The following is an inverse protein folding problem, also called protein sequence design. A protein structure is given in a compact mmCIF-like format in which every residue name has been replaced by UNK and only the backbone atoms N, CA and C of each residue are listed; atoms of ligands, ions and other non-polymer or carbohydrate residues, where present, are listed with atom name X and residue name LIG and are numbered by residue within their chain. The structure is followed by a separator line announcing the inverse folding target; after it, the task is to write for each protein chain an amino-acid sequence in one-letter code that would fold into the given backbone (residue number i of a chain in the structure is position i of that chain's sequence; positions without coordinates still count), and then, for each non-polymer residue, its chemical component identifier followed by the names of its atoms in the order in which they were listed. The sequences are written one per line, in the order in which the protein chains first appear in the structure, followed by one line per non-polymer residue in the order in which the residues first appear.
data_IF_098592042472
#
_entry.id   IF_098592042472
#
_cell.length_a   1.000
_cell.length_b   1.000
_cell.length_c   1.000
_cell.angle_alpha   90.00
_cell.angle_beta   90.00
_cell.angle_gamma   90.00
#
_symmetry.space_group_name_H-M   'P 1'
#
loop_
_entity.id
_entity.type
_entity.pdbx_description
1 polymer ?
#
# COMPACT_ATOMS: atom_id res chain seq x y z
N UNK A 1 -9.88 9.11 21.17
CA UNK A 1 -9.53 8.04 22.61
C UNK A 1 -9.28 9.34 23.72
N UNK A 2 -9.61 8.83 24.94
CA UNK A 2 -8.99 10.18 26.36
C UNK A 2 -7.46 10.34 25.89
N UNK A 3 -7.03 11.42 26.17
CA UNK A 3 -5.88 12.49 26.21
C UNK A 3 -4.91 11.60 26.86
N UNK A 4 -5.48 11.00 28.14
CA UNK A 4 -5.03 10.07 29.20
C UNK A 4 -4.95 8.38 29.20
N UNK A 5 -5.55 8.27 28.07
CA UNK A 5 -4.75 7.02 27.00
C UNK A 5 -4.20 7.00 26.18
N UNK A 6 -3.86 8.06 25.46
CA UNK A 6 -2.97 8.54 24.57
C UNK A 6 -2.24 8.76 25.10
N UNK A 7 -1.52 9.68 26.05
CA UNK A 7 -0.59 9.51 26.69
C UNK A 7 0.35 8.22 27.27
N UNK A 8 -0.48 7.25 27.95
CA UNK A 8 -0.47 5.65 28.46
C UNK A 8 0.16 5.34 27.46
N UNK A 9 -0.26 5.17 26.27
CA UNK A 9 0.07 4.07 24.97
C UNK A 9 1.28 4.96 24.31
N UNK A 10 1.86 6.10 24.36
CA UNK A 10 2.88 6.87 23.73
C UNK A 10 4.20 6.46 24.79
N UNK A 11 3.61 6.64 26.29
CA UNK A 11 4.76 6.18 26.72
C UNK A 11 5.23 4.58 27.14
N UNK A 12 4.39 3.78 27.09
CA UNK A 12 4.45 2.15 27.40
C UNK A 12 5.55 1.96 25.25
N UNK A 13 5.23 2.29 24.61
CA UNK A 13 5.70 2.44 23.36
C UNK A 13 6.67 2.56 23.35
N UNK A 14 7.59 4.41 23.82
CA UNK A 14 9.03 4.79 23.98
C UNK A 14 9.72 3.71 24.92
N UNK A 15 8.76 3.52 25.77
CA UNK A 15 9.70 2.45 27.09
C UNK A 15 10.06 1.00 25.92
N UNK A 16 9.10 0.45 25.45
CA UNK A 16 9.36 -0.62 24.79
C UNK A 16 10.12 -0.37 23.83
N UNK A 17 10.26 0.40 23.08
CA UNK A 17 11.23 0.86 21.58
C UNK A 17 10.47 0.21 20.55
N UNK A 18 9.28 0.65 20.39
CA UNK A 18 8.21 0.30 19.49
C UNK A 18 7.48 1.59 18.77
N UNK A 19 8.16 2.42 19.66
CA UNK A 19 6.94 3.98 18.92
C UNK A 19 8.11 4.22 18.05
N UNK A 20 7.71 4.36 16.54
CA UNK A 20 8.23 4.35 15.20
C UNK A 20 8.56 5.69 15.14
N UNK A 21 9.53 6.08 14.58
CA UNK A 21 9.59 7.57 13.73
C UNK A 21 10.44 7.06 12.09
N UNK A 22 9.21 7.49 11.39
CA UNK A 22 9.76 6.92 10.10
C UNK A 22 10.49 8.30 9.27
N UNK A 23 10.87 9.55 9.91
CA UNK A 23 11.66 10.34 9.22
C UNK A 23 12.92 10.50 9.60
N UNK A 24 13.26 9.19 10.48
CA UNK A 24 14.56 9.01 11.27
C UNK A 24 15.28 7.82 10.67
N UNK A 25 15.49 7.81 9.44
CA UNK A 25 16.30 6.57 9.14
C UNK A 25 17.48 5.68 10.05
N UNK A 26 18.19 6.24 10.89
CA UNK A 26 18.70 5.60 12.10
C UNK A 26 17.90 3.94 12.57
N UNK A 27 16.46 4.41 12.43
CA UNK A 27 16.12 3.22 13.48
C UNK A 27 15.61 1.96 12.37
N UNK A 28 15.21 2.46 10.95
CA UNK A 28 14.96 1.49 9.98
C UNK A 28 15.30 -0.08 10.47
N UNK A 29 14.51 -0.76 10.70
CA UNK A 29 14.78 -2.42 10.51
C UNK A 29 16.11 -3.27 9.30
N UNK A 30 16.50 -3.80 9.79
CA UNK A 30 17.39 -4.70 9.01
C UNK A 30 16.37 -5.49 8.19
N UNK A 31 15.92 -5.48 6.73
CA UNK A 31 14.65 -6.23 6.42
C UNK A 31 15.83 -7.72 5.15
N UNK A 32 14.82 -8.43 5.15
CA UNK A 32 16.09 -9.24 4.28
C UNK A 32 15.77 -8.86 2.90
N UNK A 33 14.52 -8.10 1.91
CA UNK A 33 14.38 -7.39 1.47
C UNK A 33 13.56 -5.88 1.37
N UNK A 34 13.73 -4.94 0.53
CA UNK A 34 13.19 -3.52 0.39
C UNK A 34 13.09 -3.18 -0.74
N UNK A 35 11.73 -2.97 -0.90
CA UNK A 35 11.13 -2.49 -1.89
C UNK A 35 10.54 -1.35 -2.11
N UNK A 36 10.96 -0.45 -2.76
CA UNK A 36 10.44 1.17 -3.02
C UNK A 36 9.07 1.31 -3.33
N UNK A 37 8.10 2.27 -3.50
CA UNK A 37 7.32 2.81 -4.13
C UNK A 37 7.42 4.63 -4.05
N UNK A 38 7.21 4.86 -5.01
CA UNK A 38 7.23 6.44 -5.33
C UNK A 38 5.68 7.17 -4.99
N UNK A 39 5.59 7.68 -4.56
CA UNK A 39 4.23 8.42 -4.52
C UNK A 39 3.42 9.18 -5.45
N UNK A 40 4.93 10.12 -5.69
CA UNK A 40 4.84 11.12 -6.84
C UNK A 40 4.34 10.18 -8.16
N UNK A 41 4.84 9.41 -8.26
CA UNK A 41 4.41 8.04 -9.57
C UNK A 41 3.17 7.53 -9.60
N UNK A 42 2.30 7.89 -8.22
CA UNK A 42 0.53 6.68 -8.31
C UNK A 42 0.20 7.84 -9.05
N UNK A 43 -0.99 6.60 -9.91
CA UNK A 43 -1.99 7.68 -10.66
C UNK A 43 -3.31 6.74 -9.80
N UNK A 44 -4.41 7.84 -10.23
CA UNK A 44 -5.84 7.22 -10.17
C UNK A 44 -6.19 5.83 -11.13
N UNK A 45 -6.56 4.66 -10.34
CA UNK A 45 -6.78 3.55 -10.63
C UNK A 45 -7.71 2.64 -10.25
N UNK A 46 -7.85 1.37 -11.06
CA UNK A 46 -9.10 0.38 -10.98
C UNK A 46 -8.26 -0.82 -11.00
N UNK A 47 -9.23 -1.80 -10.25
CA UNK A 47 -8.70 -3.01 -9.87
C UNK A 47 -10.06 -4.10 -10.74
N UNK A 48 -9.07 -5.06 -11.65
CA UNK A 48 -9.74 -5.86 -12.30
C UNK A 48 -9.65 -6.42 -13.99
N UNK A 49 -10.39 -6.92 -14.58
CA UNK A 49 -11.90 -7.04 -14.24
C UNK A 49 -11.92 -8.74 -14.01
N UNK A 50 -10.96 -9.69 -13.27
CA UNK A 50 -10.97 -10.83 -12.57
C UNK A 50 -9.94 -10.99 -11.28
N UNK A 51 -8.81 -10.17 -11.28
CA UNK A 51 -7.92 -10.24 -10.17
C UNK A 51 -8.14 -8.93 -9.40
N UNK A 52 -7.92 -8.81 -7.83
CA UNK A 52 -7.76 -7.33 -7.30
C UNK A 52 -6.41 -6.68 -7.48
N UNK A 53 -5.69 -7.49 -7.82
CA UNK A 53 -3.89 -7.50 -8.51
C UNK A 53 -3.64 -6.77 -9.43
N UNK A 54 -5.04 -6.85 -10.36
CA UNK A 54 -4.89 -6.43 -11.86
C UNK A 54 -5.11 -4.88 -11.84
N UNK A 55 -4.23 -4.02 -11.88
CA UNK A 55 -3.97 -2.70 -11.84
C UNK A 55 -4.23 -1.87 -13.00
N UNK A 56 -5.57 -1.33 -13.28
CA UNK A 56 -5.57 -0.51 -14.72
C UNK A 56 -5.61 1.34 -14.16
N UNK A 57 -4.73 1.73 -14.88
CA UNK A 57 -4.96 3.76 -15.03
C UNK A 57 -6.60 3.89 -15.52
N UNK A 58 -7.03 5.10 -14.43
CA UNK A 58 -8.16 5.52 -14.97
C UNK A 58 -8.49 6.01 -16.15
N UNK A 59 -7.76 6.72 -16.79
CA UNK A 59 -7.21 7.04 -18.15
C UNK A 59 -7.17 5.51 -19.44
N UNK A 60 -6.96 4.63 -18.57
CA UNK A 60 -6.99 3.56 -19.68
C UNK A 60 -7.86 2.51 -19.13
N UNK A 61 -8.65 2.94 -19.20
CA UNK A 61 -9.87 1.72 -18.18
C UNK A 61 -10.80 1.57 -19.70
N UNK A 62 -11.53 2.26 -20.18
CA UNK A 62 -11.93 2.35 -21.30
C UNK A 62 -11.45 1.09 -22.26
N UNK A 63 -10.17 1.29 -22.67
CA UNK A 63 -9.06 0.75 -23.58
C UNK A 63 -9.14 -0.50 -22.68
N UNK A 64 -8.76 -0.54 -21.70
CA UNK A 64 -8.51 -2.08 -21.04
C UNK A 64 -9.92 -2.78 -21.27
N UNK A 65 -10.90 -2.39 -20.51
CA UNK A 65 -12.58 -2.82 -20.89
C UNK A 65 -13.00 -3.49 -22.14
N UNK A 66 -12.44 -3.08 -23.15
CA UNK A 66 -12.92 -3.24 -24.71
C UNK A 66 -11.69 -4.33 -25.04
N UNK A 67 -10.81 -4.45 -24.51
CA UNK A 67 -9.46 -5.61 -24.74
C UNK A 67 -10.00 -6.75 -23.92
N UNK A 68 -10.62 -6.62 -22.82
CA UNK A 68 -10.97 -7.67 -21.96
C UNK A 68 -11.97 -8.46 -22.40
N UNK A 69 -13.08 -7.77 -23.92
CA UNK A 69 -13.95 -8.99 -23.99
C UNK A 69 -13.70 -9.93 -24.82
N UNK A 70 -12.74 -9.44 -25.59
CA UNK A 70 -12.04 -11.20 -26.37
C UNK A 70 -11.17 -11.81 -25.96
N UNK A 71 -10.49 -11.07 -24.35
CA UNK A 71 -9.67 -11.90 -23.72
C UNK A 71 -10.35 -13.59 -23.10
N UNK A 72 -9.59 -14.67 -23.61
CA UNK A 72 -9.88 -15.78 -23.23
C UNK A 72 -9.87 -15.82 -22.08
N UNK A 73 -10.91 -16.60 -21.15
CA UNK A 73 -10.24 -17.04 -19.31
C UNK A 73 -10.10 -18.05 -19.05
N UNK A 74 -8.28 -17.58 -19.17
CA UNK A 74 -8.06 -18.80 -18.76
C UNK A 74 -8.89 -19.72 -17.38
N UNK A 75 -9.61 -20.98 -17.74
CA UNK A 75 -9.34 -21.97 -16.98
C UNK A 75 -8.71 -22.62 -16.16
N UNK A 76 -8.70 -22.11 -15.06
CA UNK A 76 -8.23 -22.24 -13.71
C UNK A 76 -7.82 -23.90 -13.59
#
# INVERSE_FOLDING_TARGET
RSSEKIAAVKAYLEASKMLRNYDDPSQDPVFSQVTTLDLGEVVPSISGPKRPHDRVSVSEAQKDFKSCLTNKILKM
#
